data_IF_972408632225
#
_entry.id   IF_972408632225
#
_cell.length_a   1.000
_cell.length_b   1.000
_cell.length_c   1.000
_cell.angle_alpha   90.00
_cell.angle_beta   90.00
_cell.angle_gamma   90.00
#
_symmetry.space_group_name_H-M   'P 1'
#
loop_
_entity.id
_entity.type
_entity.pdbx_description
1 polymer ?
#
# COMPACT_ATOMS: atom_id res chain seq x y z
N UNK A 1 53.85 -97.46 17.93
CA UNK A 1 55.30 -97.39 17.78
C UNK A 1 55.74 -96.94 18.59
N UNK A 2 55.89 -97.54 20.42
CA UNK A 2 56.59 -97.40 21.58
C UNK A 2 57.58 -96.84 21.13
N UNK A 3 57.98 -95.47 21.59
CA UNK A 3 59.60 -95.10 21.27
C UNK A 3 59.89 -95.21 22.31
N UNK A 4 61.40 -95.90 22.50
CA UNK A 4 62.25 -96.20 23.99
C UNK A 4 62.82 -94.88 24.10
N UNK A 5 62.38 -94.16 25.43
CA UNK A 5 63.19 -93.36 26.31
C UNK A 5 64.72 -93.28 26.14
N UNK A 6 65.03 -92.50 25.26
CA UNK A 6 66.43 -92.42 25.18
C UNK A 6 67.03 -91.02 26.30
N UNK A 7 67.42 -90.84 27.42
CA UNK A 7 68.26 -89.71 28.18
C UNK A 7 69.40 -89.68 27.55
N UNK A 8 69.71 -88.02 27.44
CA UNK A 8 71.01 -87.37 27.50
C UNK A 8 72.12 -87.74 28.73
N UNK A 9 72.98 -88.46 28.56
CA UNK A 9 74.22 -88.53 29.48
C UNK A 9 75.08 -87.31 29.91
N UNK A 10 74.78 -85.98 29.00
CA UNK A 10 75.49 -84.86 29.81
C UNK A 10 74.49 -83.84 30.35
N UNK A 11 73.39 -83.92 30.02
CA UNK A 11 72.14 -82.66 30.82
C UNK A 11 70.96 -83.71 31.48
N UNK A 12 71.00 -85.12 31.40
CA UNK A 12 69.96 -85.72 32.29
C UNK A 12 68.37 -85.63 31.45
N UNK A 13 68.12 -84.76 30.32
CA UNK A 13 67.04 -84.57 30.10
C UNK A 13 66.22 -86.12 29.01
N UNK A 14 65.15 -86.29 29.34
CA UNK A 14 64.62 -87.17 28.22
C UNK A 14 64.11 -86.49 26.91
N UNK A 15 64.90 -87.47 25.99
CA UNK A 15 64.65 -87.02 24.24
C UNK A 15 63.06 -86.44 23.81
N UNK A 16 62.13 -87.36 24.29
CA UNK A 16 60.53 -86.89 24.74
C UNK A 16 60.89 -85.67 24.86
N UNK A 17 60.58 -85.49 26.19
CA UNK A 17 60.44 -83.64 26.95
C UNK A 17 61.06 -83.15 26.37
N UNK A 18 62.31 -82.84 25.60
CA UNK A 18 62.67 -82.27 25.13
C UNK A 18 61.56 -81.62 23.76
N UNK A 19 61.31 -82.73 22.94
CA UNK A 19 61.23 -82.39 21.55
C UNK A 19 59.23 -82.01 21.81
N UNK A 20 58.60 -82.53 23.03
CA UNK A 20 57.97 -81.87 23.49
C UNK A 20 57.68 -80.62 23.61
N UNK A 21 58.13 -80.47 24.78
CA UNK A 21 58.45 -78.58 24.53
C UNK A 21 59.27 -77.64 23.98
N UNK A 22 59.67 -78.21 23.18
CA UNK A 22 60.00 -77.84 21.30
C UNK A 22 58.93 -77.45 20.84
N UNK A 23 58.07 -78.81 20.44
CA UNK A 23 56.71 -78.69 20.04
C UNK A 23 56.09 -77.57 20.56
N UNK A 24 55.59 -77.49 21.80
CA UNK A 24 54.74 -76.34 22.37
C UNK A 24 55.53 -75.24 22.31
N UNK A 25 56.64 -74.90 22.53
CA UNK A 25 57.15 -73.31 22.48
C UNK A 25 57.03 -72.70 20.98
N UNK A 26 57.03 -73.57 20.10
CA UNK A 26 56.93 -73.14 18.53
C UNK A 26 55.35 -73.06 18.47
N UNK A 27 54.52 -73.79 18.50
CA UNK A 27 53.29 -73.57 19.10
C UNK A 27 52.79 -72.45 19.68
N UNK A 28 53.50 -71.80 20.84
CA UNK A 28 53.03 -70.94 21.59
C UNK A 28 53.47 -69.58 20.71
N UNK A 29 54.76 -69.79 20.41
CA UNK A 29 55.36 -68.79 19.46
C UNK A 29 54.42 -68.19 18.46
N UNK A 30 53.66 -69.24 18.05
CA UNK A 30 52.83 -68.93 16.24
C UNK A 30 51.75 -68.33 17.00
N UNK A 31 51.29 -68.78 17.99
CA UNK A 31 49.99 -67.99 18.45
C UNK A 31 50.04 -66.56 18.84
N UNK A 32 51.48 -66.67 19.55
CA UNK A 32 51.94 -64.74 20.14
C UNK A 32 51.65 -64.25 19.04
N UNK A 33 52.02 -64.47 17.48
CA UNK A 33 52.54 -63.43 16.15
C UNK A 33 50.85 -63.60 15.80
N UNK A 34 49.88 -64.60 15.62
CA UNK A 34 48.33 -64.49 15.50
C UNK A 34 47.98 -63.44 16.42
N UNK A 35 48.13 -64.25 17.54
CA UNK A 35 47.15 -62.87 18.33
C UNK A 35 47.90 -60.99 18.34
N UNK A 36 48.99 -61.06 17.83
CA UNK A 36 49.35 -59.89 17.99
C UNK A 36 48.45 -58.95 16.52
N UNK A 37 48.88 -60.17 15.60
CA UNK A 37 48.31 -59.62 14.29
C UNK A 37 46.27 -59.51 14.11
N UNK A 38 45.75 -59.78 15.18
CA UNK A 38 44.31 -59.99 15.26
C UNK A 38 44.15 -58.41 15.95
N UNK A 39 45.40 -58.15 17.03
CA UNK A 39 44.65 -57.16 17.68
C UNK A 39 45.20 -56.12 16.99
N UNK A 40 46.82 -55.75 15.75
CA UNK A 40 46.53 -54.80 14.88
C UNK A 40 45.50 -54.73 14.20
N UNK A 41 45.07 -55.24 13.78
CA UNK A 41 43.67 -55.56 12.81
C UNK A 41 42.63 -55.27 13.16
N UNK A 42 42.10 -55.55 14.67
CA UNK A 42 41.16 -54.91 14.89
C UNK A 42 41.34 -53.13 15.65
N UNK A 43 42.74 -53.09 16.16
CA UNK A 43 42.88 -51.84 15.89
C UNK A 43 42.47 -50.36 14.68
N UNK A 44 42.90 -51.22 13.70
CA UNK A 44 42.96 -50.78 12.46
C UNK A 44 41.68 -50.39 11.85
N UNK A 45 40.73 -51.59 12.00
CA UNK A 45 38.89 -51.56 11.76
C UNK A 45 38.66 -50.53 12.77
N UNK A 46 39.01 -50.41 14.28
CA UNK A 46 38.50 -49.57 15.00
C UNK A 46 38.76 -48.53 14.32
N UNK A 47 39.68 -47.90 14.14
CA UNK A 47 40.26 -46.27 13.64
C UNK A 47 39.50 -45.99 12.38
N UNK A 48 38.91 -47.35 11.31
CA UNK A 48 38.42 -47.00 10.20
C UNK A 48 36.79 -46.96 10.77
N UNK A 49 36.26 -48.00 11.49
CA UNK A 49 34.89 -47.32 11.81
C UNK A 49 34.65 -45.85 12.46
N UNK A 50 35.67 -45.10 13.31
CA UNK A 50 35.57 -44.20 14.39
C UNK A 50 35.48 -42.80 13.22
N UNK A 51 36.52 -42.90 11.79
CA UNK A 51 36.48 -42.14 10.58
C UNK A 51 35.15 -42.34 9.40
N UNK A 52 34.75 -43.23 9.77
CA UNK A 52 33.21 -43.34 8.73
C UNK A 52 32.23 -42.53 9.94
N UNK A 53 32.07 -42.53 11.35
CA UNK A 53 31.37 -41.78 12.21
C UNK A 53 31.90 -40.80 12.41
N UNK A 54 32.71 -40.35 12.15
CA UNK A 54 33.12 -38.58 11.97
C UNK A 54 32.91 -38.02 10.81
N UNK A 55 32.82 -38.44 9.70
CA UNK A 55 32.54 -38.22 8.15
C UNK A 55 30.96 -38.53 8.20
N UNK A 56 30.41 -39.39 9.18
CA UNK A 56 28.55 -39.23 8.95
C UNK A 56 28.37 -38.05 9.74
N UNK A 57 28.71 -37.50 10.85
CA UNK A 57 28.44 -36.48 11.33
C UNK A 57 28.65 -35.44 11.30
N UNK A 58 29.97 -35.49 10.57
CA UNK A 58 30.04 -34.08 9.62
C UNK A 58 29.71 -33.60 8.34
N UNK A 59 28.53 -34.82 7.57
CA UNK A 59 28.02 -35.17 6.62
C UNK A 59 26.25 -34.46 7.09
N UNK A 60 25.81 -35.17 8.13
CA UNK A 60 24.40 -34.74 9.06
C UNK A 60 24.78 -33.23 9.35
N UNK A 61 25.78 -32.67 9.90
CA UNK A 61 26.04 -31.15 9.97
C UNK A 61 25.56 -30.52 8.96
N UNK A 62 26.50 -30.86 7.74
CA UNK A 62 26.24 -29.65 6.49
C UNK A 62 25.21 -30.46 6.08
N UNK A 63 24.64 -31.21 5.98
CA UNK A 63 23.60 -30.92 5.48
C UNK A 63 21.93 -30.24 6.51
N UNK A 64 22.58 -30.53 7.94
CA UNK A 64 21.73 -29.33 8.46
C UNK A 64 21.68 -27.75 8.45
N UNK A 65 23.02 -27.49 7.77
CA UNK A 65 23.49 -26.18 7.95
C UNK A 65 22.93 -25.59 6.67
N UNK A 66 22.69 -26.84 5.26
CA UNK A 66 22.15 -26.40 3.64
C UNK A 66 20.87 -26.43 3.91
N UNK A 67 19.91 -27.32 5.20
CA UNK A 67 18.45 -27.13 4.93
C UNK A 67 18.23 -25.71 6.20
N UNK A 68 18.93 -25.16 6.66
CA UNK A 68 18.71 -24.10 7.38
C UNK A 68 18.93 -22.95 6.86
N UNK A 69 19.79 -22.84 5.80
CA UNK A 69 19.62 -22.09 4.90
C UNK A 69 18.83 -21.71 3.82
N UNK A 70 18.54 -22.73 3.16
CA UNK A 70 17.70 -23.08 2.81
C UNK A 70 16.07 -22.78 2.97
N UNK A 71 16.30 -22.93 4.11
CA UNK A 71 14.76 -22.41 5.48
C UNK A 71 14.51 -20.77 5.67
N UNK A 72 15.96 -20.07 5.90
CA UNK A 72 16.28 -19.08 5.81
C UNK A 72 15.66 -18.50 4.71
N UNK A 73 16.68 -18.78 3.28
CA UNK A 73 16.15 -17.81 2.29
C UNK A 73 15.01 -18.32 1.99
N UNK A 74 14.04 -18.89 1.89
CA UNK A 74 12.88 -19.13 2.06
C UNK A 74 11.84 -18.22 2.76
N UNK A 75 12.43 -18.51 3.98
CA UNK A 75 11.55 -17.36 4.62
C UNK A 75 11.91 -16.28 4.54
N UNK A 76 13.03 -15.52 4.42
CA UNK A 76 13.28 -14.13 3.84
C UNK A 76 11.96 -13.74 2.80
N UNK A 77 12.33 -14.53 1.53
CA UNK A 77 11.82 -14.44 0.28
C UNK A 77 9.99 -14.23 1.02
N UNK A 78 9.63 -14.96 1.08
CA UNK A 78 8.41 -14.96 2.07
C UNK A 78 8.03 -13.77 2.42
N UNK A 79 8.57 -13.43 3.77
CA UNK A 79 8.72 -12.07 3.65
C UNK A 79 8.82 -10.54 3.35
N UNK A 80 9.28 -10.44 2.42
CA UNK A 80 9.88 -9.98 1.26
C UNK A 80 8.81 -9.66 0.38
N UNK A 81 7.96 -11.06 0.20
CA UNK A 81 6.98 -10.49 -0.90
C UNK A 81 5.84 -10.26 -0.01
N UNK A 82 5.45 -10.65 1.35
CA UNK A 82 4.58 -10.05 2.30
C UNK A 82 4.35 -8.64 2.51
N UNK A 83 6.17 -7.93 3.03
CA UNK A 83 6.30 -6.54 3.05
C UNK A 83 5.53 -5.72 1.82
N UNK A 84 6.26 -6.15 0.58
CA UNK A 84 5.81 -5.73 -0.68
C UNK A 84 4.27 -5.93 -0.86
N UNK A 85 3.18 -6.95 -0.86
CA UNK A 85 2.20 -6.85 -0.88
C UNK A 85 1.41 -5.55 0.45
N UNK A 86 1.96 -5.79 1.32
CA UNK A 86 1.23 -4.99 2.47
C UNK A 86 1.68 -3.13 1.95
N UNK A 87 2.81 -2.95 1.18
CA UNK A 87 2.81 -1.69 0.73
C UNK A 87 1.97 -1.48 -0.41
N UNK A 88 1.49 -2.16 -0.99
CA UNK A 88 0.71 -1.91 -2.45
C UNK A 88 -0.67 -2.28 -1.69
N UNK A 89 -0.94 -2.74 -0.93
CA UNK A 89 -2.47 -2.59 -0.12
C UNK A 89 -2.62 -1.23 0.44
N UNK A 90 -1.52 -0.46 1.33
CA UNK A 90 -1.56 0.36 1.51
C UNK A 90 -1.75 1.78 1.01
N UNK A 91 -0.84 1.67 -0.48
CA UNK A 91 -0.92 2.67 -1.40
C UNK A 91 -2.11 2.32 -1.90
N UNK A 92 -2.69 1.47 -2.27
CA UNK A 92 -4.41 1.75 -3.03
C UNK A 92 -5.67 2.12 -1.86
N UNK A 93 -5.23 1.61 -0.26
CA UNK A 93 -5.88 2.04 0.12
C UNK A 93 -6.03 3.62 0.83
N UNK A 94 -4.68 4.33 0.54
CA UNK A 94 -4.09 5.88 0.31
C UNK A 94 -4.89 6.69 -0.50
N UNK A 95 -4.52 5.94 -1.97
CA UNK A 95 -5.23 6.28 -3.50
C UNK A 95 -6.76 6.35 -3.52
N UNK A 96 -7.23 5.35 -2.50
CA UNK A 96 -9.24 5.57 -2.37
C UNK A 96 -9.02 6.61 -1.86
N UNK A 97 -8.86 6.80 -0.65
CA UNK A 97 -9.17 7.79 0.48
C UNK A 97 -9.00 9.04 -0.10
N UNK A 98 -7.62 9.01 -0.66
CA UNK A 98 -7.51 10.76 -1.28
C UNK A 98 -8.70 11.03 -2.82
N UNK A 99 -8.70 9.94 -3.49
CA UNK A 99 -9.76 10.45 -4.44
C UNK A 99 -11.19 9.83 -4.04
N UNK A 100 -11.53 9.40 -3.01
CA UNK A 100 -12.67 9.75 -2.07
C UNK A 100 -12.63 11.47 -1.91
N UNK A 101 -11.75 11.96 -0.89
CA UNK A 101 -11.74 13.07 -0.51
C UNK A 101 -11.84 14.16 -1.91
N UNK A 102 -10.92 13.86 -2.73
CA UNK A 102 -11.46 14.85 -3.43
C UNK A 102 -12.62 14.96 -4.21
N UNK A 103 -12.78 13.44 -4.26
CA UNK A 103 -14.39 13.90 -5.14
C UNK A 103 -15.86 14.94 -4.04
N UNK A 104 -15.58 14.60 -2.92
CA UNK A 104 -16.11 15.41 -1.62
C UNK A 104 -15.80 16.57 -1.77
N UNK A 105 -14.87 17.10 -1.75
CA UNK A 105 -14.70 18.26 -2.42
C UNK A 105 -14.89 19.58 -3.73
N UNK A 106 -15.42 18.61 -5.14
CA UNK A 106 -15.37 18.91 -5.51
C UNK A 106 -16.66 18.89 -6.18
N UNK A 107 -17.65 17.87 -5.49
CA UNK A 107 -18.89 17.84 -4.69
C UNK A 107 -19.56 18.94 -4.41
N UNK A 108 -18.85 19.50 -3.25
CA UNK A 108 -18.83 20.54 -2.20
C UNK A 108 -19.09 21.90 -2.74
N UNK A 109 -17.46 21.67 -3.53
CA UNK A 109 -17.46 23.38 -4.45
C UNK A 109 -18.64 23.50 -5.47
N UNK A 110 -18.95 22.38 -6.23
CA UNK A 110 -20.05 22.11 -7.37
C UNK A 110 -21.59 22.90 -6.61
N UNK A 111 -21.65 22.55 -5.85
CA UNK A 111 -22.78 22.75 -4.77
C UNK A 111 -22.64 24.47 -4.42
N UNK A 112 -21.73 24.70 -3.96
CA UNK A 112 -21.22 25.72 -3.41
C UNK A 112 -21.50 26.80 -4.62
N UNK A 113 -20.66 26.82 -6.15
CA UNK A 113 -21.13 27.32 -7.25
C UNK A 113 -22.63 27.05 -7.37
N UNK A 114 -23.07 26.56 -7.39
CA UNK A 114 -24.68 26.25 -8.27
C UNK A 114 -25.64 27.39 -7.14
N UNK A 115 -25.56 26.92 -5.74
CA UNK A 115 -26.08 28.12 -4.57
C UNK A 115 -25.38 29.45 -4.71
N UNK A 116 -24.49 29.79 -5.21
CA UNK A 116 -23.83 31.37 -5.41
C UNK A 116 -24.40 32.24 -7.23
N UNK A 117 -24.49 31.01 -7.91
CA UNK A 117 -25.30 31.49 -8.91
C UNK A 117 -26.70 31.34 -9.05
N UNK A 118 -27.67 30.69 -8.19
CA UNK A 118 -28.75 30.72 -8.00
C UNK A 118 -29.15 32.01 -7.43
N UNK A 119 -28.10 32.04 -6.31
CA UNK A 119 -28.45 33.44 -5.55
C UNK A 119 -28.06 34.87 -6.51
N UNK A 120 -27.25 34.69 -6.87
CA UNK A 120 -27.17 35.83 -8.14
C UNK A 120 -28.00 36.29 -9.26
N UNK A 121 -28.12 34.99 -9.69
CA UNK A 121 -29.57 35.41 -10.52
C UNK A 121 -31.16 35.39 -9.89
N UNK A 122 -30.96 35.60 -8.96
CA UNK A 122 -32.29 35.94 -8.11
C UNK A 122 -32.27 37.70 -7.39
N UNK A 123 -30.92 38.13 -7.31
CA UNK A 123 -30.67 39.28 -6.87
C UNK A 123 -30.93 39.87 -8.16
N UNK A 124 -30.52 39.66 -9.40
CA UNK A 124 -30.49 40.20 -10.46
C UNK A 124 -31.73 40.31 -10.89
N UNK A 125 -32.65 39.68 -10.86
CA UNK A 125 -34.01 39.71 -11.31
C UNK A 125 -35.07 41.02 -9.71
N UNK A 126 -34.37 40.43 -8.59
CA UNK A 126 -34.90 41.02 -7.50
C UNK A 126 -34.76 42.86 -7.71
N UNK A 127 -33.14 43.08 -8.46
CA UNK A 127 -32.83 44.78 -8.72
C UNK A 127 -33.54 45.40 -10.08
N UNK A 128 -33.50 44.10 -11.13
CA UNK A 128 -34.36 44.70 -12.70
C UNK A 128 -35.66 45.33 -12.08
N UNK A 129 -36.71 44.04 -11.25
CA UNK A 129 -38.04 44.60 -10.70
C UNK A 129 -38.08 45.61 -10.14
N UNK A 130 -37.24 46.48 -8.84
CA UNK A 130 -36.85 47.39 -7.99
C UNK A 130 -36.63 48.66 -9.20
N UNK A 131 -35.71 48.66 -10.49
CA UNK A 131 -35.68 49.62 -10.99
C UNK A 131 -36.67 49.97 -11.67
N UNK A 132 -37.44 48.63 -12.46
CA UNK A 132 -38.53 48.70 -13.48
C UNK A 132 -40.03 49.65 -12.45
N UNK A 133 -40.09 48.98 -11.09
CA UNK A 133 -41.05 49.92 -10.29
C UNK A 133 -40.44 50.97 -9.99
N UNK A 134 -39.48 51.55 -9.94
CA UNK A 134 -39.16 52.95 -9.28
C UNK A 134 -39.14 53.62 -10.67
N UNK A 135 -39.16 53.49 -12.33
CA UNK A 135 -38.80 53.83 -13.33
C UNK A 135 -41.00 53.95 -13.21
N UNK A 136 -41.79 53.07 -13.54
CA UNK A 136 -43.08 53.02 -13.16
C UNK A 136 -43.58 54.43 -12.63
N UNK A 137 -43.12 54.60 -11.51
CA UNK A 137 -43.35 55.74 -10.29
C UNK A 137 -43.22 57.28 -10.95
N UNK A 138 -41.52 56.87 -11.56
CA UNK A 138 -41.42 58.32 -11.97
C UNK A 138 -42.01 58.70 -13.26
N UNK A 139 -42.64 57.41 -13.91
CA UNK A 139 -43.45 57.60 -15.23
C UNK A 139 -44.86 58.18 -14.51
N UNK A 140 -45.51 57.52 -13.67
CA UNK A 140 -46.58 57.93 -13.46
C UNK A 140 -46.54 59.34 -12.69
N UNK A 141 -45.87 60.13 -11.86
CA UNK A 141 -45.60 61.35 -11.47
C UNK A 141 -45.15 62.25 -12.37
N UNK A 142 -44.58 61.92 -14.00
CA UNK A 142 -44.03 62.84 -14.50
C UNK A 142 -45.89 63.02 -15.52
N UNK A 143 -46.14 61.77 -15.64
CA UNK A 143 -47.80 62.04 -16.19
C UNK A 143 -48.86 62.89 -15.52
N UNK A 144 -48.52 62.57 -14.36
CA UNK A 144 -49.58 63.43 -13.36
C UNK A 144 -49.43 64.86 -13.26
N UNK A 145 -48.08 65.68 -13.48
CA UNK A 145 -47.43 67.06 -13.71
C UNK A 145 -47.63 67.31 -14.87
N UNK A 146 -47.82 66.75 -15.95
CA UNK A 146 -48.14 67.06 -17.42
C UNK A 146 -49.70 67.46 -17.91
N UNK A 147 -50.94 66.54 -16.94
CA UNK A 147 -51.66 66.15 -16.66
C UNK A 147 -52.40 67.47 -16.05
N UNK A 148 -51.87 67.79 -15.48
CA UNK A 148 -51.85 68.88 -14.40
C UNK A 148 -51.21 70.37 -15.19
N UNK A 149 -50.44 70.47 -15.88
CA UNK A 149 -49.91 71.54 -16.62
C UNK A 149 -51.23 71.74 -18.31
N UNK A 150 -51.37 70.37 -18.71
CA UNK A 150 -52.41 70.39 -19.76
C UNK A 150 -53.85 71.14 -19.22
N UNK A 151 -54.31 70.52 -18.06
CA UNK A 151 -55.62 71.18 -17.25
C UNK A 151 -55.42 72.91 -17.23
N UNK A 152 -53.94 73.15 -16.57
CA UNK A 152 -53.93 74.55 -17.15
C UNK A 152 -54.27 75.81 -18.33
N UNK A 153 -53.20 74.83 -18.76
CA UNK A 153 -53.18 75.35 -20.32
C UNK A 153 -54.60 75.40 -20.66
N UNK A 154 -55.12 74.58 -20.36
CA UNK A 154 -56.68 74.14 -21.17
C UNK A 154 -57.34 75.36 -21.00
N UNK A 155 -57.31 75.72 -19.54
CA UNK A 155 -57.78 76.89 -18.55
C UNK A 155 -57.71 77.75 -19.21
N UNK A 156 -56.41 78.55 -19.18
CA UNK A 156 -56.10 79.79 -20.06
C UNK A 156 -56.57 79.88 -21.23
N UNK A 157 -56.53 78.61 -22.27
CA UNK A 157 -56.81 79.06 -23.36
C UNK A 157 -58.11 78.95 -23.76
N UNK A 158 -59.10 78.59 -22.78
CA UNK A 158 -60.28 78.72 -22.71
C UNK A 158 -60.66 80.03 -22.14
N UNK A 159 -60.31 80.64 -21.37
CA UNK A 159 -60.25 82.13 -21.15
C UNK A 159 -59.64 82.90 -21.64
N UNK A 160 -58.61 82.57 -23.07
CA UNK A 160 -58.12 83.45 -24.02
C UNK A 160 -58.88 83.47 -25.12
N UNK A 161 -60.05 82.41 -25.28
CA UNK A 161 -61.07 81.82 -26.31
C UNK A 161 -62.18 83.01 -26.10
N UNK A 162 -62.76 82.95 -24.91
CA UNK A 162 -63.92 83.92 -23.97
C UNK A 162 -63.24 85.55 -24.33
N UNK A 163 -61.96 85.52 -24.40
CA UNK A 163 -61.78 87.21 -24.61
C UNK A 163 -61.62 87.52 -25.77
N UNK A 164 -61.29 86.29 -26.94
CA UNK A 164 -61.38 86.41 -28.38
C UNK A 164 -62.58 86.75 -28.62
N UNK A 165 -63.82 86.22 -28.08
CA UNK A 165 -65.11 86.22 -28.70
C UNK A 165 -65.76 88.02 -28.03
N UNK A 166 -65.53 88.10 -26.94
CA UNK A 166 -65.85 89.39 -26.45
C UNK A 166 -65.02 90.47 -27.31
N UNK A 167 -63.81 90.41 -27.72
CA UNK A 167 -63.06 91.35 -28.46
C UNK A 167 -63.82 91.49 -30.22
N UNK A 168 -64.29 90.42 -30.77
CA UNK A 168 -64.87 90.18 -31.73
C UNK A 168 -66.30 90.90 -31.81
N UNK A 169 -67.30 90.58 -30.55
CA UNK A 169 -68.37 91.01 -30.28
C UNK A 169 -68.31 92.79 -30.48
N UNK A 170 -67.04 93.21 -29.67
CA UNK A 170 -66.65 94.51 -29.56
C UNK A 170 -66.16 94.98 -30.88
N UNK A 171 -65.35 94.64 -31.83
CA UNK A 171 -65.11 94.69 -32.81
C UNK A 171 -66.31 95.02 -33.94
N UNK A 172 -67.09 93.63 -33.53
CA UNK A 172 -68.57 94.06 -34.73
C UNK A 172 -69.98 95.03 -34.09
N UNK A 173 -69.54 95.44 -33.11
CA UNK A 173 -70.23 96.62 -32.32
C UNK A 173 -69.56 98.14 -33.53
N UNK A 174 -68.37 97.92 -33.29
CA UNK A 174 -67.92 98.73 -34.40
C UNK A 174 -67.55 99.46 -35.89
N UNK A 175 -68.03 97.97 -36.02
CA UNK A 175 -67.96 97.50 -37.67
C UNK A 175 -69.72 98.37 -38.34
N UNK A 176 -70.54 98.17 -37.23
CA UNK A 176 -71.97 98.70 -37.56
C UNK A 176 -72.57 100.12 -37.48
N UNK A 177 -71.47 100.99 -37.50
CA UNK A 177 -71.34 102.51 -37.16
C UNK A 177 -70.84 102.84 -38.68
#
# INVERSE_FOLDING_TARGET
MEHSETVCRYCGVSYLIYHEFHQLHTRLAQLETELQEVRETAQREKAQREALEQGRLEWERALHLEMQRKAEEKESSMREELEEQNRDMERVLREEFEGKNERKRREMEEEYQKISEGKEKQLRRELGNLEVERLRRQREELERKTEEREKVLSDELQKANKNLDELRKYLQQLEER
#
